data_IF_421797938460
#
_entry.id   IF_421797938460
#
_cell.length_a   1.000
_cell.length_b   1.000
_cell.length_c   1.000
_cell.angle_alpha   90.00
_cell.angle_beta   90.00
_cell.angle_gamma   90.00
#
_symmetry.space_group_name_H-M   'P 1'
#
loop_
_entity.id
_entity.type
_entity.pdbx_description
1 polymer ?
#
# COMPACT_ATOMS: atom_id res chain seq x y z
N UNK A 1 -6.52 19.29 -16.97
CA UNK A 1 -6.86 18.80 -15.70
C UNK A 1 -7.66 19.75 -15.16
N UNK A 2 -8.95 18.95 -14.54
CA UNK A 2 -9.98 19.76 -13.82
C UNK A 2 -9.25 19.86 -12.25
N UNK A 3 -9.42 21.21 -11.92
CA UNK A 3 -9.20 21.57 -10.70
C UNK A 3 -9.14 20.16 -9.57
N UNK A 4 -10.31 19.37 -9.21
CA UNK A 4 -10.83 18.09 -8.37
C UNK A 4 -10.05 17.26 -8.57
N UNK A 5 -9.58 16.76 -9.92
CA UNK A 5 -8.83 15.71 -10.00
C UNK A 5 -7.07 15.64 -9.90
N UNK A 6 -6.35 17.09 -9.74
CA UNK A 6 -5.01 17.47 -8.88
C UNK A 6 -5.23 17.50 -7.54
N UNK A 7 -6.42 17.77 -7.29
CA UNK A 7 -6.76 18.05 -5.33
C UNK A 7 -6.58 16.16 -5.34
N UNK A 8 -7.84 15.38 -5.78
CA UNK A 8 -7.89 13.80 -5.34
C UNK A 8 -6.30 13.86 -5.52
N UNK A 9 -5.65 13.68 -6.55
CA UNK A 9 -4.16 13.07 -6.39
C UNK A 9 -3.16 13.30 -6.23
N UNK A 10 -2.91 15.21 -5.56
CA UNK A 10 -2.01 15.34 -4.34
C UNK A 10 -2.59 14.17 -3.06
N UNK A 11 -3.60 14.20 -2.51
CA UNK A 11 -4.35 13.74 -1.38
C UNK A 11 -3.99 12.01 -1.75
N UNK A 12 -4.86 11.53 -2.23
CA UNK A 12 -3.95 10.16 -2.38
C UNK A 12 -2.92 9.61 -2.68
N UNK A 13 -1.96 10.26 -3.28
CA UNK A 13 -0.71 10.48 -3.73
C UNK A 13 -0.04 10.44 -2.21
N UNK A 14 -0.56 11.42 -1.86
CA UNK A 14 0.51 11.62 -0.27
C UNK A 14 0.46 10.81 0.89
N UNK A 15 -1.21 10.27 1.06
CA UNK A 15 -0.98 9.11 1.42
C UNK A 15 -1.10 7.30 0.98
N UNK A 16 -1.14 7.48 -0.28
CA UNK A 16 -0.23 6.25 -0.48
C UNK A 16 1.66 6.12 -0.28
N UNK A 17 1.89 7.45 -0.40
CA UNK A 17 3.18 7.41 -0.19
C UNK A 17 3.23 7.00 1.08
N UNK A 18 3.35 8.15 2.73
CA UNK A 18 2.94 7.92 3.65
C UNK A 18 2.62 6.75 4.50
N UNK A 19 1.71 5.58 3.87
CA UNK A 19 1.01 4.15 4.26
C UNK A 19 2.30 3.20 3.63
N UNK A 20 2.98 3.60 2.48
CA UNK A 20 3.73 2.70 1.90
C UNK A 20 5.04 2.82 2.52
N UNK A 21 5.46 3.88 2.77
CA UNK A 21 6.44 4.20 3.41
C UNK A 21 6.72 3.50 5.19
N UNK A 22 5.53 3.47 5.92
CA UNK A 22 5.03 3.31 6.95
C UNK A 22 5.15 1.69 7.04
N UNK A 23 4.59 1.07 6.03
CA UNK A 23 4.63 -0.66 5.69
C UNK A 23 6.34 -0.54 5.90
N UNK A 24 6.71 -0.20 5.21
CA UNK A 24 8.41 -0.47 4.39
C UNK A 24 9.65 -0.02 5.33
N UNK A 25 9.26 0.77 6.40
CA UNK A 25 10.41 1.26 7.15
C UNK A 25 10.71 0.27 8.23
N UNK A 26 9.96 -0.90 8.74
CA UNK A 26 10.32 -2.13 9.74
C UNK A 26 10.70 -2.94 8.73
N UNK A 27 10.70 -3.08 7.65
CA UNK A 27 10.95 -4.34 7.25
C UNK A 27 12.08 -4.37 5.95
N UNK A 28 12.62 -3.22 5.35
CA UNK A 28 13.41 -2.21 4.09
C UNK A 28 14.44 -1.64 4.79
N UNK A 29 15.68 -1.56 4.16
CA UNK A 29 16.76 -0.43 4.40
C UNK A 29 15.44 0.87 4.14
N UNK A 30 16.13 1.79 4.49
CA UNK A 30 15.96 3.51 4.43
C UNK A 30 15.40 3.54 2.75
N UNK A 31 16.38 3.63 2.26
CA UNK A 31 16.06 3.82 0.68
C UNK A 31 14.92 2.95 0.13
N UNK A 32 15.43 1.44 0.28
CA UNK A 32 13.77 0.27 0.27
C UNK A 32 12.79 0.98 0.40
N UNK A 33 12.54 1.48 1.28
CA UNK A 33 11.02 1.88 2.16
C UNK A 33 10.81 3.60 1.04
N UNK A 34 11.85 4.31 0.99
CA UNK A 34 11.78 5.50 -0.07
C UNK A 34 11.19 5.18 -1.27
N UNK A 35 12.01 3.94 -1.98
CA UNK A 35 11.77 3.60 -3.34
C UNK A 35 10.19 3.10 -3.39
N UNK A 36 9.85 1.99 -2.51
CA UNK A 36 8.26 1.45 -2.52
C UNK A 36 7.59 2.32 -2.53
N UNK A 37 7.46 3.51 -1.26
CA UNK A 37 6.75 4.68 -1.22
C UNK A 37 6.53 5.58 -2.32
N UNK A 38 7.94 5.73 -2.78
CA UNK A 38 7.84 6.91 -4.07
C UNK A 38 6.70 5.80 -5.43
N UNK A 39 7.00 4.49 -5.68
CA UNK A 39 6.32 3.84 -6.43
C UNK A 39 4.86 3.56 -6.01
N UNK A 40 4.65 4.01 -5.41
CA UNK A 40 3.20 3.46 -5.01
C UNK A 40 2.50 4.95 -4.87
N UNK A 41 2.94 5.57 -4.85
CA UNK A 41 2.05 6.79 -4.59
C UNK A 41 2.38 7.29 -6.48
N UNK A 42 3.20 6.76 -7.28
CA UNK A 42 3.54 7.09 -8.44
C UNK A 42 2.71 6.44 -9.28
N UNK A 43 2.33 5.16 -9.36
CA UNK A 43 1.15 4.43 -9.27
C UNK A 43 -0.51 4.69 -8.88
N UNK A 44 -0.36 5.10 -7.78
CA UNK A 44 -2.17 5.28 -7.75
C UNK A 44 -2.11 6.99 -7.89
N UNK A 45 -1.39 8.06 -8.29
CA UNK A 45 -0.99 9.10 -9.03
C UNK A 45 -1.14 8.67 -10.60
N UNK A 46 -0.37 8.08 -11.25
CA UNK A 46 -0.73 7.50 -12.73
C UNK A 46 -2.56 6.82 -12.51
N UNK A 47 -2.69 5.78 -11.84
CA UNK A 47 -4.43 5.48 -11.74
C UNK A 47 -5.71 6.48 -11.61
N UNK A 48 -5.26 7.27 -10.76
CA UNK A 48 -6.05 8.73 -10.79
C UNK A 48 -6.10 9.34 -12.27
N UNK A 49 -4.58 9.66 -12.38
CA UNK A 49 -4.75 10.68 -13.92
C UNK A 49 -5.34 10.17 -14.93
N UNK A 50 -5.77 9.21 -15.30
CA UNK A 50 -6.55 8.45 -16.37
C UNK A 50 -8.04 8.30 -16.20
N UNK A 51 -8.64 9.32 -14.97
CA UNK A 51 -10.44 8.90 -14.99
C UNK A 51 -10.69 9.53 -15.60
N UNK A 52 -11.91 10.04 -16.03
CA UNK A 52 -13.05 9.97 -16.61
C UNK A 52 -13.61 11.55 -16.04
N UNK A 53 -13.99 11.62 -15.34
CA UNK A 53 -14.74 12.31 -13.99
C UNK A 53 -13.70 12.41 -12.67
N UNK A 54 -14.19 13.82 -12.06
CA UNK A 54 -14.07 14.01 -10.67
C UNK A 54 -14.39 12.82 -10.07
N UNK A 55 -15.40 12.48 -9.75
CA UNK A 55 -16.30 11.07 -9.35
C UNK A 55 -15.27 9.94 -9.57
N UNK A 56 -14.90 9.62 -10.93
CA UNK A 56 -14.43 8.27 -10.89
C UNK A 56 -12.80 8.19 -10.26
N UNK A 57 -12.13 9.35 -10.60
CA UNK A 57 -11.07 9.87 -9.78
C UNK A 57 -10.46 9.47 -8.25
N UNK A 58 -12.06 10.07 -7.58
CA UNK A 58 -12.21 10.04 -6.00
C UNK A 58 -12.23 8.27 -5.98
N UNK A 59 -13.12 7.73 -6.65
CA UNK A 59 -13.12 6.32 -6.68
C UNK A 59 -11.82 5.20 -7.12
N UNK A 60 -10.72 5.95 -8.22
CA UNK A 60 -9.87 5.27 -8.24
C UNK A 60 -8.28 5.12 -7.54
N UNK A 61 -9.01 6.61 -6.67
CA UNK A 61 -8.09 7.05 -5.64
C UNK A 61 -7.77 5.93 -4.36
N UNK A 62 -9.78 5.68 -3.72
CA UNK A 62 -9.87 4.89 -2.70
C UNK A 62 -9.18 3.10 -3.39
N UNK A 63 -9.40 2.86 -4.64
CA UNK A 63 -8.88 1.81 -4.98
C UNK A 63 -7.72 1.67 -4.89
N UNK A 64 -6.83 2.65 -5.66
CA UNK A 64 -5.34 2.48 -5.71
C UNK A 64 -4.83 2.26 -3.73
N UNK A 65 -5.26 2.98 -3.05
CA UNK A 65 -5.01 3.24 -1.91
C UNK A 65 -5.45 1.70 -0.94
N UNK A 66 -6.54 1.38 -1.33
CA UNK A 66 -6.76 0.03 -1.27
C UNK A 66 -5.95 -1.44 -1.29
N UNK A 67 -5.74 -1.11 -2.90
CA UNK A 67 -4.52 -1.98 -3.42
C UNK A 67 -3.12 -1.78 -2.50
N UNK A 68 -2.67 -0.39 -2.47
CA UNK A 68 -1.23 -0.05 -1.75
C UNK A 68 -1.38 -0.76 -0.44
N UNK A 69 -2.58 -0.86 0.39
CA UNK A 69 -2.47 -1.81 1.61
C UNK A 69 -2.65 -2.79 1.76
N UNK A 70 -2.78 -3.19 0.80
CA UNK A 70 -2.86 -5.00 0.42
C UNK A 70 -1.59 -5.33 -0.15
N UNK A 71 -1.00 -4.62 -1.16
CA UNK A 71 -0.36 -5.50 -2.14
C UNK A 71 1.34 -4.80 -0.95
N UNK A 72 1.81 -3.66 0.00
CA UNK A 72 2.76 -3.13 0.14
C UNK A 72 3.32 -4.20 1.42
N UNK A 73 2.34 -4.99 2.60
CA UNK A 73 2.62 -5.50 3.55
C UNK A 73 3.16 -6.59 2.82
N UNK A 74 2.23 -7.39 1.84
CA UNK A 74 2.20 -8.67 1.20
C UNK A 74 4.32 -8.52 0.60
N UNK A 75 4.34 -7.76 0.10
CA UNK A 75 5.19 -7.66 -0.79
C UNK A 75 6.75 -7.60 0.84
N UNK A 76 6.56 -6.55 1.73
CA UNK A 76 7.30 -6.29 2.69
C UNK A 76 7.89 -7.98 3.26
N UNK A 77 6.29 -8.48 3.52
CA UNK A 77 6.73 -10.26 4.48
C UNK A 77 7.48 -11.04 3.59
N UNK A 78 7.26 -11.03 1.77
CA UNK A 78 7.77 -11.67 1.14
C UNK A 78 9.33 -11.37 1.03
N UNK A 79 9.57 -10.05 1.30
CA UNK A 79 11.49 -9.36 1.48
C UNK A 79 11.76 -9.59 2.96
N UNK A 80 10.79 -9.50 4.08
CA UNK A 80 11.26 -10.70 5.04
C UNK A 80 11.87 -11.62 5.30
N UNK A 81 11.27 -12.53 4.68
CA UNK A 81 11.55 -13.99 4.60
C UNK A 81 12.97 -14.12 3.95
N UNK A 82 13.24 -13.27 2.28
CA UNK A 82 14.80 -13.46 1.93
C UNK A 82 15.78 -12.79 2.67
N UNK A 83 15.33 -11.51 3.63
CA UNK A 83 16.52 -11.72 4.50
C UNK A 83 17.00 -12.54 5.87
N UNK A 84 15.78 -13.47 6.35
CA UNK A 84 15.88 -14.59 7.24
C UNK A 84 16.70 -15.19 6.50
N UNK A 85 15.90 -15.85 5.36
CA UNK A 85 17.01 -17.04 4.71
C UNK A 85 18.68 -16.28 4.46
N UNK A 86 18.78 -14.66 3.98
CA UNK A 86 20.12 -14.86 3.60
C UNK A 86 21.51 -14.61 5.12
N UNK A 87 20.40 -13.99 5.68
CA UNK A 87 21.00 -13.97 7.31
C UNK A 87 21.57 -15.31 8.32
N UNK A 88 20.54 -16.54 8.06
CA UNK A 88 20.61 -17.77 8.08
C UNK A 88 22.10 -18.51 7.62
N UNK A 89 21.91 -18.24 6.10
CA UNK A 89 23.13 -18.50 5.30
C UNK A 89 24.59 -17.89 5.93
N UNK A 90 24.67 -16.85 5.83
CA UNK A 90 25.24 -15.49 6.67
C UNK A 90 26.20 -16.33 7.95
N UNK A 91 25.05 -16.48 9.00
CA UNK A 91 25.61 -17.17 10.08
C UNK A 91 26.46 -18.66 10.30
N UNK A 92 25.62 -18.97 9.34
CA UNK A 92 26.00 -20.50 8.73
C UNK A 92 27.47 -20.58 7.99
N UNK A 93 27.69 -19.59 7.31
CA UNK A 93 29.47 -20.06 6.83
C UNK A 93 30.12 -18.95 7.66
N UNK A 94 29.29 -18.22 8.53
CA UNK A 94 30.42 -17.43 9.47
C UNK A 94 30.85 -18.40 11.12
N UNK A 95 30.04 -19.15 11.27
CA UNK A 95 30.09 -20.21 12.23
C UNK A 95 29.74 -19.16 13.65
N UNK A 96 29.01 -18.50 13.45
CA UNK A 96 28.56 -17.80 14.68
C UNK A 96 27.10 -17.85 14.46
N UNK A 97 26.35 -18.30 15.46
CA UNK A 97 25.35 -18.48 16.20
C UNK A 97 24.59 -16.85 15.88
N UNK A 98 23.43 -16.38 15.63
CA UNK A 98 22.68 -15.51 15.54
C UNK A 98 22.80 -14.79 16.95
N UNK A 99 23.07 -13.75 17.29
CA UNK A 99 22.95 -13.16 18.78
C UNK A 99 21.39 -12.95 19.72
N UNK A 100 21.50 -13.17 20.94
CA UNK A 100 20.25 -13.50 21.25
C UNK A 100 19.61 -11.38 21.13
N UNK A 101 20.28 -10.64 20.65
CA UNK A 101 19.62 -9.72 20.66
C UNK A 101 19.26 -9.38 18.45
N UNK A 102 19.73 -9.99 17.74
CA UNK A 102 19.65 -10.44 16.64
C UNK A 102 17.67 -11.16 16.77
N UNK A 103 17.84 -11.97 17.55
CA UNK A 103 16.70 -13.20 17.63
C UNK A 103 15.61 -12.04 18.22
N UNK A 104 15.62 -11.78 18.82
CA UNK A 104 14.94 -10.46 19.58
C UNK A 104 14.37 -9.45 18.65
N UNK A 105 15.19 -8.75 17.74
CA UNK A 105 14.25 -8.22 16.66
C UNK A 105 14.16 -8.86 15.48
N UNK A 106 14.44 -9.92 15.06
CA UNK A 106 13.54 -10.83 14.28
C UNK A 106 12.32 -10.87 14.82
N UNK A 107 11.80 -11.91 16.32
CA UNK A 107 10.61 -11.67 16.55
C UNK A 107 9.73 -10.64 16.73
N UNK A 108 10.21 -9.22 16.78
CA UNK A 108 9.46 -7.93 16.93
C UNK A 108 9.11 -8.07 15.89
N UNK A 109 9.97 -7.76 14.25
CA UNK A 109 10.13 -7.54 13.28
C UNK A 109 8.75 -8.99 12.90
N UNK A 110 8.43 -9.85 13.02
CA UNK A 110 7.50 -10.50 13.03
C UNK A 110 6.28 -10.06 12.87
N UNK A 111 6.43 -10.44 14.56
CA UNK A 111 4.83 -9.47 14.97
C UNK A 111 4.32 -8.18 14.39
N UNK A 112 5.45 -7.59 13.92
CA UNK A 112 4.83 -6.34 12.97
C UNK A 112 4.46 -6.46 11.88
N UNK A 113 5.12 -7.40 11.15
CA UNK A 113 5.20 -7.85 9.20
C UNK A 113 3.31 -8.05 9.87
N UNK A 114 3.04 -9.20 10.19
CA UNK A 114 1.82 -9.94 10.70
C UNK A 114 0.49 -9.13 10.91
N UNK A 115 0.92 -8.11 11.78
CA UNK A 115 0.30 -7.38 12.47
C UNK A 115 -0.24 -6.14 11.06
N UNK A 116 0.99 -5.81 10.87
CA UNK A 116 0.76 -4.92 9.35
C UNK A 116 0.08 -5.80 8.28
N UNK A 117 0.13 -6.78 8.56
CA UNK A 117 -0.77 -7.40 7.00
C UNK A 117 -2.04 -7.70 7.47
N UNK A 118 -2.21 -7.72 8.35
CA UNK A 118 -4.09 -8.47 8.82
C UNK A 118 -4.77 -6.91 8.77
N UNK A 119 -4.23 -6.13 9.15
CA UNK A 119 -4.85 -4.82 9.17
C UNK A 119 -4.36 -3.99 7.82
N UNK A 120 -3.23 -4.08 7.18
CA UNK A 120 -3.34 -4.18 5.58
C UNK A 120 -4.77 -4.57 4.93
N UNK A 121 -4.70 -5.68 5.18
CA UNK A 121 -5.75 -6.44 4.38
C UNK A 121 -7.34 -6.00 5.12
N UNK A 122 -7.76 -5.93 5.63
CA UNK A 122 -8.40 -5.81 6.08
C UNK A 122 -9.35 -4.09 6.14
N UNK A 123 -7.98 -3.09 5.95
CA UNK A 123 -8.19 -1.86 5.87
C UNK A 123 -8.20 -1.40 3.80
N UNK A 124 -7.46 -2.53 3.51
CA UNK A 124 -7.16 -2.69 2.21
C UNK A 124 -8.76 -2.94 1.75
N UNK A 125 -9.11 -3.80 2.28
CA UNK A 125 -10.93 -4.24 1.37
C UNK A 125 -11.53 -3.41 1.45
N UNK A 126 -11.66 -2.51 2.82
CA UNK A 126 -13.13 -1.81 3.11
C UNK A 126 -12.28 -0.82 2.00
N UNK A 127 -11.30 0.05 1.71
CA UNK A 127 -11.07 0.76 0.84
C UNK A 127 -11.25 0.79 -0.50
N UNK A 128 -11.20 -0.61 -1.08
CA UNK A 128 -11.62 -1.25 -2.67
C UNK A 128 -13.24 -1.01 -2.31
N UNK A 129 -13.56 -2.23 -1.30
CA UNK A 129 -15.19 -2.18 -1.07
C UNK A 129 -16.18 -0.13 -1.66
N UNK A 130 -15.47 0.48 -0.92
CA UNK A 130 -15.99 2.15 -0.86
C UNK A 130 -15.54 2.65 -2.07
N UNK A 131 -14.27 2.34 -3.07
CA UNK A 131 -13.88 2.73 -4.56
C UNK A 131 -15.19 2.02 -5.11
N UNK A 132 -15.24 0.70 -5.00
CA UNK A 132 -16.29 0.14 -5.83
C UNK A 132 -17.85 0.44 -5.94
N UNK A 133 -18.25 0.66 -4.66
CA UNK A 133 -19.37 0.99 -4.39
C UNK A 133 -19.82 2.47 -5.15
N UNK A 134 -18.51 3.24 -5.16
CA UNK A 134 -18.87 4.34 -6.11
C UNK A 134 -18.34 4.70 -7.27
N UNK A 135 -17.71 3.53 -7.74
CA UNK A 135 -17.58 3.35 -9.12
C UNK A 135 -19.05 2.75 -9.59
N UNK A 136 -19.83 1.47 -8.61
CA UNK A 136 -21.02 1.15 -9.39
C UNK A 136 -22.32 1.93 -9.66
N UNK A 137 -21.94 3.63 -8.13
CA UNK A 137 -23.45 4.19 -8.23
C UNK A 137 -23.13 5.29 -9.27
N UNK A 138 -23.02 4.87 -10.67
CA UNK A 138 -23.10 5.63 -11.95
C UNK A 138 -23.78 4.58 -12.28
N UNK A 139 -24.81 4.35 -12.45
CA UNK A 139 -25.84 3.29 -12.76
C UNK A 139 -27.12 3.30 -12.37
N UNK A 140 -27.88 4.55 -12.52
CA UNK A 140 -29.47 5.02 -12.62
C UNK A 140 -29.53 6.36 -12.51
N UNK A 141 -29.65 7.74 -13.05
CA UNK A 141 -31.28 8.37 -13.46
C UNK A 141 -31.25 8.44 -14.78
N UNK A 142 -32.03 7.62 -15.68
CA UNK A 142 -32.10 7.96 -16.99
C UNK A 142 -33.58 9.29 -16.53
N UNK A 143 -33.45 10.10 -17.27
CA UNK A 143 -34.38 11.44 -17.33
C UNK A 143 -35.33 11.09 -17.22
N UNK A 144 -36.29 12.26 -16.05
CA UNK A 144 -37.16 12.66 -16.23
C UNK A 144 -37.41 14.01 -16.55
N UNK A 145 -37.78 13.57 -18.17
CA UNK A 145 -38.75 14.54 -19.26
C UNK A 145 -40.08 14.62 -18.43
N UNK A 146 -39.91 16.10 -18.06
CA UNK A 146 -41.37 16.48 -17.83
C UNK A 146 -41.36 17.53 -18.08
N UNK A 147 -41.28 18.16 -19.22
CA UNK A 147 -42.79 18.94 -19.35
C UNK A 147 -42.48 20.69 -18.96
#
# INVERSE_FOLDING_TARGET
MTGPKLFSMIIFGTLAFFFAFLFSIGLNNAFGSLATATIGAALTCAFIWFARSARHAFARGFLGLGAVFIIVPVAALAGFGEQISNGAMASLQSGTSMTEEETSALVLSSVFASAGLVFGLVVGLILILIGGLMHRNTTATPNSVTE
#
